data_IF_340649229427
#
_entry.id   IF_340649229427
#
_cell.length_a   1.000
_cell.length_b   1.000
_cell.length_c   1.000
_cell.angle_alpha   90.00
_cell.angle_beta   90.00
_cell.angle_gamma   90.00
#
_symmetry.space_group_name_H-M   'P 1'
#
loop_
_entity.id
_entity.type
_entity.pdbx_description
1 polymer ?
#
# COMPACT_ATOMS: atom_id res chain seq x y z
N UNK A 1 9.59 7.58 60.54
CA UNK A 1 8.37 7.36 59.51
C UNK A 1 8.36 7.53 58.36
N UNK A 2 8.68 7.25 57.37
CA UNK A 2 9.24 5.63 56.80
C UNK A 2 8.00 4.55 56.42
N UNK A 3 7.71 5.08 55.47
CA UNK A 3 7.00 4.20 54.42
C UNK A 3 5.61 3.58 54.77
N UNK A 4 4.75 3.84 53.55
CA UNK A 4 3.44 3.46 53.20
C UNK A 4 3.38 2.76 51.91
N UNK A 5 3.65 1.30 51.85
CA UNK A 5 3.66 0.86 50.79
C UNK A 5 2.53 0.93 50.15
N UNK A 6 2.26 1.24 48.92
CA UNK A 6 1.09 1.01 48.29
C UNK A 6 1.01 -0.35 47.33
N UNK A 7 0.61 -1.20 47.73
CA UNK A 7 0.72 -2.80 47.03
C UNK A 7 -0.20 -2.55 45.60
N UNK A 8 0.95 -2.94 44.88
CA UNK A 8 -0.07 -3.59 43.24
C UNK A 8 -0.29 -4.97 43.35
N UNK A 9 -1.98 -5.34 43.13
CA UNK A 9 -2.23 -6.80 42.90
C UNK A 9 -1.79 -7.19 41.55
N UNK A 10 -0.98 -8.25 41.78
CA UNK A 10 -0.17 -9.23 40.59
C UNK A 10 -1.77 -10.14 40.13
N UNK A 11 -1.09 -10.07 38.57
CA UNK A 11 -1.66 -10.62 37.23
C UNK A 11 -2.72 -11.93 37.87
N UNK A 12 -3.66 -11.89 37.19
CA UNK A 12 -5.27 -12.96 36.71
C UNK A 12 -4.39 -13.23 34.93
N UNK A 13 -4.05 -14.20 34.96
CA UNK A 13 -3.76 -14.71 33.34
C UNK A 13 -5.15 -15.50 32.95
N UNK A 14 -5.78 -14.16 31.29
CA UNK A 14 -6.39 -14.62 31.08
C UNK A 14 -6.02 -16.24 30.73
N UNK A 15 -6.75 -17.58 30.62
CA UNK A 15 -6.38 -18.53 29.84
C UNK A 15 -7.62 -18.77 28.37
N UNK A 16 -7.46 -18.39 27.37
CA UNK A 16 -8.05 -18.58 26.48
C UNK A 16 -8.57 -19.96 26.16
N UNK A 17 -9.08 -20.98 26.42
CA UNK A 17 -9.86 -22.03 26.19
C UNK A 17 -11.06 -22.11 24.77
N UNK A 18 -10.34 -22.55 24.01
CA UNK A 18 -11.62 -22.93 23.19
C UNK A 18 -13.01 -23.54 22.76
N UNK A 19 -14.01 -23.15 22.71
CA UNK A 19 -14.89 -23.97 22.75
C UNK A 19 -14.55 -24.62 21.19
N UNK A 20 -15.38 -26.37 21.26
CA UNK A 20 -15.24 -27.12 19.84
C UNK A 20 -17.17 -26.99 19.71
N UNK A 21 -16.99 -27.18 18.37
CA UNK A 21 -17.81 -27.84 17.78
C UNK A 21 -19.51 -27.24 17.66
N UNK A 22 -20.40 -27.95 16.90
CA UNK A 22 -20.21 -28.31 15.66
C UNK A 22 -20.98 -28.30 14.57
N UNK A 23 -20.62 -28.83 13.44
CA UNK A 23 -21.05 -28.61 11.85
C UNK A 23 -22.34 -27.80 11.22
N UNK A 24 -22.22 -26.95 10.68
CA UNK A 24 -23.41 -26.70 9.37
C UNK A 24 -23.19 -26.54 8.15
N UNK A 25 -23.83 -27.62 7.23
CA UNK A 25 -23.65 -27.44 5.82
C UNK A 25 -23.68 -26.29 5.33
N UNK A 26 -23.07 -26.31 4.27
CA UNK A 26 -23.38 -25.32 3.03
C UNK A 26 -23.14 -25.82 1.86
N UNK A 27 -23.85 -25.17 0.97
CA UNK A 27 -24.01 -25.87 -0.56
C UNK A 27 -22.41 -25.66 -1.36
N UNK A 28 -22.21 -26.65 -2.05
CA UNK A 28 -20.82 -26.73 -2.99
C UNK A 28 -21.86 -25.24 -3.98
N UNK A 29 -21.05 -24.16 -4.44
CA UNK A 29 -20.48 -23.40 -5.34
C UNK A 29 -19.54 -23.83 -6.25
N UNK A 30 -19.65 -24.54 -7.53
CA UNK A 30 -19.26 -25.08 -8.81
C UNK A 30 -19.06 -23.75 -9.23
N UNK A 31 -17.65 -23.33 -10.01
CA UNK A 31 -17.22 -22.66 -10.93
C UNK A 31 -16.93 -23.31 -12.38
N UNK A 32 -17.83 -23.78 -13.15
CA UNK A 32 -16.83 -24.22 -14.50
C UNK A 32 -15.55 -23.36 -14.84
N UNK A 33 -14.39 -23.87 -15.11
CA UNK A 33 -13.49 -23.34 -15.77
C UNK A 33 -13.99 -24.50 -17.49
N UNK A 34 -13.49 -23.78 -18.30
CA UNK A 34 -13.04 -24.12 -19.23
C UNK A 34 -11.69 -23.81 -19.88
N UNK A 35 -10.50 -24.93 -19.20
CA UNK A 35 -8.96 -24.61 -19.99
C UNK A 35 -8.99 -24.82 -21.52
N UNK A 36 -7.96 -24.39 -22.04
CA UNK A 36 -7.11 -24.52 -23.30
C UNK A 36 -8.10 -23.83 -24.46
N UNK A 37 -7.21 -23.00 -25.30
CA UNK A 37 -7.58 -22.67 -26.53
C UNK A 37 -6.03 -21.63 -27.06
N UNK A 38 -4.75 -22.23 -27.45
CA UNK A 38 -3.77 -21.83 -28.01
C UNK A 38 -3.69 -20.82 -28.46
N UNK A 39 -2.67 -19.73 -28.96
CA UNK A 39 -2.25 -18.98 -29.39
C UNK A 39 -2.36 -18.57 -30.82
N UNK A 40 -2.41 -17.34 -31.36
CA UNK A 40 -1.92 -17.03 -32.78
C UNK A 40 -2.65 -15.49 -32.36
N UNK A 41 -1.64 -14.65 -33.44
CA UNK A 41 -1.62 -13.07 -33.61
C UNK A 41 -2.18 -13.04 -34.44
N UNK A 42 -3.11 -11.77 -34.40
CA UNK A 42 -3.97 -11.36 -35.83
C UNK A 42 -2.72 -10.75 -37.02
N UNK A 43 -3.21 -11.82 -38.06
CA UNK A 43 -2.75 -10.98 -39.42
C UNK A 43 -3.63 -9.65 -39.81
N UNK A 44 -2.68 -8.87 -40.55
CA UNK A 44 -3.45 -8.32 -42.17
C UNK A 44 -2.47 -7.64 -42.72
N UNK A 45 -2.05 -7.59 -44.06
CA UNK A 45 -2.42 -8.31 -45.35
C UNK A 45 -1.40 -7.81 -46.61
N UNK A 46 -0.80 -8.47 -47.23
CA UNK A 46 -0.43 -8.14 -48.78
C UNK A 46 0.33 -7.16 -48.82
N UNK A 47 1.19 -7.17 -49.76
CA UNK A 47 1.19 -7.95 -51.32
C UNK A 47 2.87 -8.13 -51.53
N UNK A 48 2.86 -8.98 -52.59
CA UNK A 48 4.40 -9.40 -53.26
C UNK A 48 4.62 -8.11 -53.97
N UNK A 49 6.14 -8.46 -54.26
CA UNK A 49 6.53 -7.98 -55.79
C UNK A 49 8.23 -8.91 -55.51
N UNK A 50 8.94 -9.23 -56.80
CA UNK A 50 9.88 -10.12 -56.85
C UNK A 50 11.05 -9.59 -56.74
N UNK A 51 12.33 -10.14 -56.70
CA UNK A 51 13.18 -10.30 -57.61
C UNK A 51 14.37 -9.86 -57.52
N UNK A 52 15.75 -10.60 -57.18
CA UNK A 52 16.98 -10.03 -57.99
C UNK A 52 18.16 -8.82 -57.55
N UNK A 53 19.08 -9.29 -56.99
CA UNK A 53 20.50 -8.51 -56.82
C UNK A 53 21.21 -8.45 -57.81
N UNK A 54 22.26 -7.62 -57.65
CA UNK A 54 23.55 -6.85 -56.56
C UNK A 54 23.89 -5.45 -57.33
N UNK A 55 24.09 -4.66 -56.41
CA UNK A 55 25.06 -3.59 -56.96
C UNK A 55 25.76 -2.30 -56.32
N UNK A 56 26.51 -2.18 -55.48
CA UNK A 56 27.72 -1.60 -55.34
C UNK A 56 26.82 0.62 -55.50
N UNK A 57 26.72 0.84 -54.33
CA UNK A 57 27.51 2.11 -53.96
C UNK A 57 26.90 2.60 -52.98
N UNK A 58 27.56 3.14 -51.26
CA UNK A 58 28.03 4.70 -50.65
C UNK A 58 26.49 5.13 -50.13
N UNK A 59 26.02 4.69 -49.18
CA UNK A 59 25.42 5.50 -48.37
C UNK A 59 25.46 5.27 -46.52
N UNK A 60 26.55 5.49 -46.04
CA UNK A 60 26.05 5.49 -44.73
C UNK A 60 24.41 6.41 -44.09
N UNK A 61 23.90 5.48 -43.48
CA UNK A 61 22.54 6.56 -42.88
C UNK A 61 23.42 7.68 -41.82
N UNK A 62 23.30 8.90 -42.22
CA UNK A 62 23.31 10.12 -41.14
C UNK A 62 23.00 9.19 -39.66
N UNK A 63 23.70 9.64 -38.93
CA UNK A 63 23.13 9.45 -37.19
C UNK A 63 22.34 10.03 -36.93
N UNK A 64 21.60 9.56 -36.43
CA UNK A 64 20.15 10.17 -35.52
C UNK A 64 20.86 11.15 -35.12
N UNK A 65 20.61 12.26 -35.52
CA UNK A 65 21.02 13.19 -33.90
C UNK A 65 20.58 13.26 -32.65
N UNK A 66 21.33 12.55 -31.90
CA UNK A 66 21.24 12.40 -30.59
C UNK A 66 21.44 14.04 -29.81
N UNK A 67 20.32 14.78 -30.27
CA UNK A 67 20.12 15.91 -29.52
C UNK A 67 20.39 15.65 -27.86
N UNK A 68 21.45 15.98 -27.52
CA UNK A 68 21.66 16.40 -26.06
C UNK A 68 20.03 17.64 -25.51
N UNK A 69 19.19 16.88 -25.11
CA UNK A 69 17.80 17.75 -24.26
C UNK A 69 19.07 19.00 -23.64
N UNK A 70 19.27 19.92 -24.06
CA UNK A 70 19.65 20.86 -23.29
C UNK A 70 18.42 21.63 -22.94
N UNK A 71 18.29 20.80 -21.11
CA UNK A 71 17.49 21.97 -20.79
C UNK A 71 17.35 23.64 -20.62
N UNK A 72 16.16 24.34 -20.73
CA UNK A 72 16.66 25.30 -20.52
C UNK A 72 16.78 25.80 -19.62
N UNK A 73 17.78 27.02 -18.89
CA UNK A 73 17.88 27.46 -17.57
C UNK A 73 16.71 28.10 -17.76
N UNK A 74 16.01 27.60 -16.01
CA UNK A 74 14.78 27.80 -15.36
C UNK A 74 13.73 26.91 -14.93
N UNK A 75 13.98 25.97 -15.82
CA UNK A 75 12.67 24.84 -16.17
C UNK A 75 12.63 24.08 -14.89
N UNK A 76 13.93 23.49 -14.07
CA UNK A 76 13.74 22.30 -12.95
C UNK A 76 13.44 23.13 -11.95
N UNK A 77 13.64 24.32 -11.73
CA UNK A 77 13.66 25.21 -10.44
C UNK A 77 11.46 25.77 -10.39
N UNK A 78 11.87 26.08 -11.54
CA UNK A 78 10.26 26.47 -12.13
C UNK A 78 9.15 25.51 -12.16
N UNK A 79 9.69 24.17 -12.93
CA UNK A 79 8.76 23.36 -12.10
C UNK A 79 8.61 22.72 -10.92
N UNK A 80 9.56 22.51 -10.11
CA UNK A 80 9.47 22.22 -8.54
C UNK A 80 8.45 23.51 -7.93
N UNK A 81 8.81 24.94 -8.23
CA UNK A 81 7.93 25.62 -7.53
C UNK A 81 6.80 25.87 -8.31
N UNK A 82 6.03 25.35 -8.98
CA UNK A 82 4.76 25.06 -9.43
C UNK A 82 3.85 23.72 -9.24
N UNK A 83 4.73 22.54 -9.01
CA UNK A 83 4.33 21.51 -8.67
C UNK A 83 3.72 21.76 -6.94
N UNK A 84 4.98 22.13 -6.32
CA UNK A 84 5.09 23.14 -4.82
C UNK A 84 3.50 23.55 -4.60
N UNK A 85 3.79 24.37 -5.48
CA UNK A 85 2.00 25.04 -5.15
C UNK A 85 1.13 24.74 -5.64
N UNK A 86 0.75 23.53 -6.38
CA UNK A 86 -0.13 23.09 -6.61
C UNK A 86 -0.63 21.84 -5.26
N UNK A 87 0.50 21.19 -4.85
CA UNK A 87 0.09 20.36 -3.76
C UNK A 87 -0.33 21.43 -2.40
N UNK A 88 0.10 22.45 -2.32
CA UNK A 88 0.10 23.09 -1.19
C UNK A 88 -1.43 23.52 -1.37
N UNK A 89 -1.89 23.91 -2.38
CA UNK A 89 -3.48 24.40 -2.48
C UNK A 89 -4.25 22.95 -2.47
N UNK A 90 -3.41 22.13 -2.84
CA UNK A 90 -4.44 20.88 -2.84
C UNK A 90 -4.95 20.26 -1.08
N UNK A 91 -3.06 20.56 -0.65
CA UNK A 91 -3.68 20.41 0.79
C UNK A 91 -4.35 21.39 1.67
N UNK A 92 -4.65 23.02 1.22
CA UNK A 92 -5.15 24.19 1.92
C UNK A 92 -6.48 23.99 1.88
N UNK A 93 -7.03 23.33 0.62
CA UNK A 93 -8.32 22.78 0.21
C UNK A 93 -8.66 21.84 1.40
N UNK A 94 -8.06 20.63 0.94
CA UNK A 94 -8.37 19.31 2.30
C UNK A 94 -8.22 19.59 3.98
N UNK A 95 -7.44 20.83 4.05
CA UNK A 95 -7.55 21.03 5.60
C UNK A 95 -8.86 22.09 6.21
N UNK A 96 -9.29 22.33 5.29
CA UNK A 96 -10.59 23.33 4.65
C UNK A 96 -11.79 22.23 5.25
N UNK A 97 -11.70 21.83 4.71
CA UNK A 97 -12.53 20.69 4.29
C UNK A 97 -12.87 19.53 5.66
N UNK A 98 -11.17 19.33 6.25
CA UNK A 98 -11.34 18.33 7.56
C UNK A 98 -11.25 19.59 8.71
N UNK A 99 -11.25 20.67 8.49
CA UNK A 99 -11.60 21.35 9.81
C UNK A 99 -12.68 21.25 10.83
N UNK A 100 -13.84 21.08 10.23
CA UNK A 100 -15.37 20.26 10.85
C UNK A 100 -14.70 18.91 11.68
N UNK A 101 -13.70 18.43 11.66
CA UNK A 101 -13.26 17.22 12.56
C UNK A 101 -12.25 17.36 13.19
N UNK A 102 -11.30 18.68 13.11
CA UNK A 102 -10.02 18.47 13.45
C UNK A 102 -10.14 19.62 14.97
N UNK A 103 -9.61 18.92 15.92
CA UNK A 103 -9.07 19.55 17.08
C UNK A 103 -8.54 21.43 17.32
N UNK A 104 -7.85 21.36 15.80
CA UNK A 104 -6.93 23.10 16.10
C UNK A 104 -7.38 23.29 14.74
N UNK A 105 -7.67 22.98 13.60
CA UNK A 105 -8.17 23.77 12.32
C UNK A 105 -8.87 24.62 12.21
N UNK A 106 -10.31 25.08 12.93
CA UNK A 106 -11.09 25.79 13.26
C UNK A 106 -10.56 26.98 13.68
N UNK A 107 -9.60 26.97 14.85
CA UNK A 107 -8.91 28.26 15.03
C UNK A 107 -7.95 28.62 14.47
N UNK A 108 -7.36 27.97 13.91
CA UNK A 108 -6.15 28.41 12.46
C UNK A 108 -7.25 29.10 11.42
N UNK A 109 -8.39 28.80 10.89
CA UNK A 109 -9.29 29.56 10.44
C UNK A 109 -9.80 30.92 10.61
N UNK A 110 -10.04 31.14 12.12
CA UNK A 110 -9.98 32.20 12.68
C UNK A 110 -9.00 33.35 12.38
N UNK A 111 -7.85 32.72 12.13
CA UNK A 111 -6.92 34.10 11.46
C UNK A 111 -7.38 34.66 10.29
N UNK A 112 -6.87 35.94 9.71
CA UNK A 112 -6.81 36.57 8.70
C UNK A 112 -6.00 36.38 7.91
N UNK A 113 -4.61 35.49 8.30
CA UNK A 113 -3.86 34.88 7.14
C UNK A 113 -4.01 33.38 7.35
N UNK A 114 -5.31 32.65 7.51
CA UNK A 114 -5.68 31.15 7.65
C UNK A 114 -4.11 30.80 6.59
N UNK A 115 -5.04 30.81 4.88
CA UNK A 115 -4.02 29.86 4.23
C UNK A 115 -2.34 29.66 3.89
N UNK A 116 -2.16 30.85 4.47
CA UNK A 116 -0.49 31.27 5.05
C UNK A 116 -0.21 30.40 5.94
N UNK A 117 -1.17 29.92 7.39
CA UNK A 117 -0.97 29.45 8.13
C UNK A 117 -0.87 27.96 7.97
N UNK A 118 -1.85 27.55 6.88
CA UNK A 118 -1.97 26.31 6.39
C UNK A 118 -0.53 25.76 5.56
N UNK A 119 -0.26 26.08 4.76
CA UNK A 119 0.68 26.38 3.93
C UNK A 119 2.14 25.75 4.27
N UNK A 120 2.46 26.62 5.61
CA UNK A 120 3.13 26.77 6.65
C UNK A 120 3.15 25.32 7.15
N UNK A 121 2.21 24.61 6.98
CA UNK A 121 2.27 22.75 8.01
C UNK A 121 2.86 22.18 7.39
N UNK A 122 2.90 22.31 5.51
CA UNK A 122 3.51 21.60 4.44
C UNK A 122 4.67 22.08 4.08
N UNK A 123 4.94 23.10 4.13
CA UNK A 123 6.03 23.87 2.94
C UNK A 123 7.45 22.82 3.31
N UNK A 124 7.97 21.91 4.68
CA UNK A 124 9.05 21.20 4.52
C UNK A 124 8.83 19.50 4.21
N UNK A 125 7.88 20.03 2.83
CA UNK A 125 7.72 18.64 2.39
C UNK A 125 8.00 18.93 0.95
N UNK A 126 8.79 18.11 0.49
CA UNK A 126 9.18 17.47 -1.27
C UNK A 126 7.84 17.42 -2.15
N UNK A 127 7.61 18.32 -3.05
CA UNK A 127 6.10 18.33 -3.85
C UNK A 127 5.87 16.50 -4.35
N UNK A 128 6.53 15.60 -4.48
CA UNK A 128 6.72 14.68 -4.93
C UNK A 128 5.65 13.82 -3.88
N UNK A 129 6.41 13.99 -2.66
CA UNK A 129 5.88 13.13 -1.14
C UNK A 129 4.44 13.83 -0.55
N UNK A 130 4.07 14.97 -1.01
CA UNK A 130 3.04 15.52 -0.87
C UNK A 130 1.72 15.23 -1.80
N UNK A 131 2.06 15.07 -3.16
CA UNK A 131 1.06 14.42 -4.08
C UNK A 131 0.62 13.77 -4.00
N UNK A 132 1.85 12.08 -3.61
CA UNK A 132 1.61 10.66 -3.09
C UNK A 132 0.81 10.94 -2.12
N UNK A 133 0.68 11.21 -0.70
CA UNK A 133 0.15 11.77 0.17
C UNK A 133 -1.02 11.72 -0.03
N UNK A 134 -1.29 12.82 -0.43
CA UNK A 134 -2.83 13.76 -1.03
C UNK A 134 -3.40 13.05 -2.02
N UNK A 135 -2.82 12.12 -2.93
CA UNK A 135 -3.47 11.19 -3.65
C UNK A 135 -4.04 9.91 -2.96
N UNK A 136 -3.21 9.28 -1.94
CA UNK A 136 -3.61 8.67 -1.30
C UNK A 136 -5.16 8.63 -0.27
N UNK A 137 -4.62 9.85 0.31
CA UNK A 137 -5.57 10.36 0.91
C UNK A 137 -7.49 10.70 -0.04
N UNK A 138 -7.44 10.92 -1.36
CA UNK A 138 -8.05 11.46 -1.97
C UNK A 138 -9.14 9.40 -2.50
N UNK A 139 -8.04 8.42 -2.50
CA UNK A 139 -8.97 7.61 -2.51
C UNK A 139 -9.09 6.58 -1.24
N UNK A 140 -8.93 6.91 -0.07
CA UNK A 140 -9.70 7.19 1.58
C UNK A 140 -11.24 7.78 1.40
N UNK A 141 -11.21 9.26 1.21
CA UNK A 141 -11.98 10.01 1.36
C UNK A 141 -12.87 9.17 -0.24
N UNK A 142 -12.69 8.38 -1.60
CA UNK A 142 -13.61 8.18 -2.07
C UNK A 142 -14.01 6.41 -1.52
N UNK A 143 -13.13 6.02 -1.17
CA UNK A 143 -13.41 4.67 -0.72
C UNK A 143 -14.70 4.71 0.90
N UNK A 144 -14.11 5.49 1.64
CA UNK A 144 -14.95 5.74 2.77
C UNK A 144 -16.51 6.80 2.38
N UNK A 145 -16.80 7.21 1.20
CA UNK A 145 -17.34 7.68 0.68
C UNK A 145 -18.46 6.57 -0.25
N UNK A 146 -18.25 5.92 -0.54
CA UNK A 146 -18.46 4.27 -1.10
C UNK A 146 -19.14 3.27 -0.27
N UNK A 147 -18.65 3.35 0.86
CA UNK A 147 -19.04 2.95 1.92
C UNK A 147 -20.06 3.60 3.02
N UNK A 148 -20.90 4.64 2.56
CA UNK A 148 -21.54 5.56 3.34
C UNK A 148 -20.74 5.83 4.92
N UNK A 149 -19.63 6.06 5.15
CA UNK A 149 -18.92 6.59 6.45
C UNK A 149 -17.75 7.81 6.22
N UNK A 150 -18.14 8.15 6.90
CA UNK A 150 -17.00 9.12 7.48
C UNK A 150 -15.80 9.00 7.28
N UNK A 151 -14.92 9.65 6.39
CA UNK A 151 -13.56 9.80 6.54
C UNK A 151 -12.41 10.07 7.33
N UNK A 152 -13.31 11.16 8.10
CA UNK A 152 -12.99 11.59 9.21
C UNK A 152 -12.79 11.25 10.22
N UNK A 153 -13.71 9.87 10.80
CA UNK A 153 -14.00 9.25 12.22
C UNK A 153 -14.43 8.02 11.92
N UNK A 154 -13.24 6.90 11.02
CA UNK A 154 -13.49 5.74 10.28
C UNK A 154 -13.56 4.65 12.12
N UNK A 155 -14.30 3.97 11.99
CA UNK A 155 -14.10 2.28 12.03
C UNK A 155 -13.19 1.59 11.87
N UNK A 156 -12.57 1.40 13.01
CA UNK A 156 -11.01 0.05 12.41
C UNK A 156 -11.84 -1.09 11.58
N UNK A 157 -12.79 -1.62 11.38
CA UNK A 157 -12.92 -2.26 10.82
C UNK A 157 -13.33 -1.91 8.93
N UNK A 158 -13.65 -0.68 8.82
CA UNK A 158 -14.02 0.18 7.92
C UNK A 158 -12.42 0.55 7.16
N UNK A 159 -11.26 0.86 8.17
CA UNK A 159 -9.99 0.93 7.87
C UNK A 159 -9.29 -0.34 7.47
N UNK A 160 -9.52 -1.40 7.83
CA UNK A 160 -9.04 -2.61 7.60
C UNK A 160 -9.47 -3.54 5.93
N UNK A 161 -10.92 -2.70 6.11
CA UNK A 161 -11.41 -3.11 4.47
C UNK A 161 -10.58 -2.66 3.44
N UNK A 162 -10.67 -1.24 4.17
CA UNK A 162 -9.70 0.06 2.73
C UNK A 162 -8.13 -0.62 2.52
N UNK A 163 -7.65 -1.38 3.82
CA UNK A 163 -6.01 -1.75 3.42
C UNK A 163 -6.50 -3.12 2.87
N UNK A 164 -7.43 -3.96 3.28
CA UNK A 164 -7.30 -5.16 2.44
C UNK A 164 -7.22 -5.32 0.87
N UNK A 165 -8.27 -4.14 0.42
CA UNK A 165 -8.64 -4.03 -0.87
C UNK A 165 -7.64 -3.26 -1.64
N UNK A 166 -6.92 -2.35 -0.65
CA UNK A 166 -6.13 -1.59 -1.52
C UNK A 166 -4.15 -2.12 -1.45
N UNK A 167 -4.09 -3.04 -0.32
CA UNK A 167 -2.66 -3.44 -0.41
C UNK A 167 -2.75 -4.60 -1.52
N UNK A 168 -3.57 -5.30 -1.88
CA UNK A 168 -2.98 -6.38 -3.00
C UNK A 168 -2.63 -6.43 -4.05
N UNK A 169 -1.20 -6.49 -4.43
CA UNK A 169 -0.31 -6.52 -5.66
C UNK A 169 0.56 -6.76 -5.61
N UNK A 170 2.06 -6.77 -6.21
CA UNK A 170 3.43 -7.14 -6.21
C UNK A 170 4.21 -6.90 -5.06
N UNK A 171 4.08 -6.03 -4.33
CA UNK A 171 4.36 -5.28 -3.01
C UNK A 171 4.03 -5.85 -1.69
N UNK A 172 2.44 -6.06 -1.99
CA UNK A 172 1.60 -6.52 -0.77
C UNK A 172 1.43 -5.73 0.26
N UNK A 173 2.09 -3.98 0.56
CA UNK A 173 2.26 -3.79 1.36
C UNK A 173 1.33 -2.50 1.87
N UNK A 174 0.55 -2.42 3.23
CA UNK A 174 -0.23 -1.35 3.12
C UNK A 174 0.33 -0.13 3.83
N UNK A 175 1.58 -0.22 4.17
CA UNK A 175 2.84 0.54 4.34
C UNK A 175 2.55 2.07 4.30
N UNK A 176 2.45 2.01 2.72
CA UNK A 176 2.24 3.56 1.85
C UNK A 176 1.27 4.04 2.39
N UNK A 177 0.39 2.97 2.31
CA UNK A 177 -1.26 4.07 2.85
C UNK A 177 -1.15 4.17 3.93
N UNK A 178 -0.95 3.77 4.84
CA UNK A 178 -0.56 3.84 6.36
C UNK A 178 -0.02 4.74 6.77
N UNK A 179 1.34 5.13 6.07
CA UNK A 179 2.42 6.50 6.09
C UNK A 179 1.66 7.55 5.97
N UNK A 180 0.81 7.54 4.79
CA UNK A 180 -0.15 8.85 4.31
C UNK A 180 -0.98 8.80 4.91
N UNK A 181 -1.86 8.06 5.36
CA UNK A 181 -2.91 8.11 6.50
C UNK A 181 -2.75 9.22 7.71
N UNK A 182 -1.63 8.27 8.20
CA UNK A 182 -1.05 8.92 9.60
C UNK A 182 -0.17 10.36 9.29
N UNK A 183 0.26 10.90 8.08
CA UNK A 183 0.68 12.07 7.45
C UNK A 183 -0.30 13.08 7.88
N UNK A 184 -1.47 13.01 7.28
CA UNK A 184 -2.59 13.90 7.02
C UNK A 184 -3.64 13.37 8.43
N UNK A 185 -3.69 12.58 9.03
CA UNK A 185 -4.28 12.76 9.93
C UNK A 185 -3.15 13.52 11.18
N UNK A 186 -2.33 13.51 11.36
CA UNK A 186 -1.35 14.47 12.31
C UNK A 186 -1.23 15.59 11.91
N UNK A 187 -1.03 16.21 10.62
CA UNK A 187 -1.27 17.17 10.08
C UNK A 187 -1.94 18.34 10.03
N UNK A 188 -3.08 17.51 9.81
CA UNK A 188 -4.65 18.46 10.24
C UNK A 188 -5.52 17.53 11.86
N UNK A 189 -4.49 17.67 12.91
CA UNK A 189 -5.27 17.35 13.66
C UNK A 189 -6.15 16.23 13.71
N UNK A 190 -6.65 15.23 13.12
CA UNK A 190 -7.81 14.12 12.93
C UNK A 190 -7.90 13.18 13.70
N UNK A 191 -8.30 13.86 15.42
CA UNK A 191 -8.00 12.64 16.49
C UNK A 191 -8.09 11.54 16.29
N UNK A 192 -9.89 11.06 16.32
CA UNK A 192 -10.40 9.83 15.72
C UNK A 192 -9.52 8.53 14.27
N UNK A 193 -9.31 9.13 13.54
CA UNK A 193 -8.49 8.55 12.58
C UNK A 193 -6.94 8.45 12.84
N UNK A 194 -6.31 9.01 13.53
CA UNK A 194 -5.22 9.39 14.36
C UNK A 194 -5.30 8.07 15.42
N UNK A 195 -6.39 7.93 16.13
CA UNK A 195 -6.30 6.78 17.26
C UNK A 195 -6.96 5.35 16.28
N UNK A 196 -7.39 5.20 15.40
CA UNK A 196 -7.90 4.13 14.26
C UNK A 196 -6.74 3.41 14.04
N UNK A 197 -5.74 4.40 13.27
CA UNK A 197 -4.50 4.16 12.82
C UNK A 197 -3.19 3.94 13.98
N UNK A 198 -3.46 4.06 14.80
CA UNK A 198 -2.31 3.54 16.01
C UNK A 198 -2.62 2.42 16.49
N UNK A 199 -3.96 1.88 16.47
CA UNK A 199 -4.07 0.43 16.51
C UNK A 199 -3.25 -0.20 15.88
N UNK A 200 -3.39 -2.07 17.11
CA UNK A 200 -2.35 -2.92 16.57
C UNK A 200 -2.56 -3.75 15.47
N UNK A 201 -3.84 -3.81 15.31
CA UNK A 201 -4.61 -4.70 14.07
C UNK A 201 -4.10 -3.61 12.73
N UNK A 202 -4.35 -2.22 12.99
CA UNK A 202 -3.78 -1.57 11.70
C UNK A 202 -2.00 -1.21 11.26
N UNK A 203 -1.70 -1.58 12.76
CA UNK A 203 -0.06 -1.43 12.69
C UNK A 203 0.57 -3.27 12.31
N UNK A 204 -0.58 -4.16 12.46
CA UNK A 204 -0.70 -5.41 12.08
C UNK A 204 0.19 -5.66 10.29
N UNK A 205 -0.73 -4.64 9.58
CA UNK A 205 -1.01 -4.75 8.23
C UNK A 205 0.29 -3.83 7.63
N UNK A 206 0.70 -2.98 8.50
CA UNK A 206 1.85 -2.33 8.69
C UNK A 206 3.71 -3.43 8.48
N UNK A 207 3.59 -4.25 8.85
CA UNK A 207 4.48 -5.22 9.54
C UNK A 207 3.98 -6.47 8.30
N UNK A 208 3.20 -6.51 7.43
CA UNK A 208 3.22 -7.93 7.24
C UNK A 208 3.94 -7.95 5.01
N UNK A 209 5.00 -6.96 5.34
CA UNK A 209 5.09 -6.53 4.17
C UNK A 209 6.69 -7.79 4.25
N UNK A 210 7.03 -8.55 5.14
CA UNK A 210 8.41 -9.44 5.59
C UNK A 210 7.66 -11.05 5.91
N UNK A 211 6.09 -11.40 4.93
CA UNK A 211 6.34 -12.57 5.05
C UNK A 211 6.88 -12.90 3.48
N UNK A 212 8.21 -13.10 3.12
CA UNK A 212 8.88 -13.72 2.28
C UNK A 212 8.19 -15.40 2.84
N UNK A 213 7.44 -16.20 1.85
CA UNK A 213 7.33 -17.24 1.56
C UNK A 213 7.79 -17.59 2.70
N UNK A 214 7.09 -18.05 3.90
CA UNK A 214 7.60 -19.16 4.93
C UNK A 214 7.82 -20.68 4.38
N UNK A 215 8.71 -20.75 3.56
CA UNK A 215 9.52 -21.99 2.93
C UNK A 215 9.51 -22.92 4.09
N UNK A 216 8.63 -23.48 5.18
CA UNK A 216 8.68 -24.34 5.79
C UNK A 216 7.71 -25.51 5.89
N UNK A 217 6.98 -24.91 4.80
CA UNK A 217 5.85 -25.93 4.65
C UNK A 217 6.60 -27.56 3.49
N UNK A 218 7.91 -26.73 2.64
CA UNK A 218 8.17 -28.32 1.62
C UNK A 218 9.47 -28.68 2.86
N UNK A 219 10.00 -28.49 3.67
CA UNK A 219 10.88 -29.37 4.53
C UNK A 219 10.54 -30.20 5.31
N UNK A 220 9.13 -30.11 5.71
CA UNK A 220 8.43 -31.38 6.22
C UNK A 220 8.12 -32.88 5.67
N UNK A 221 7.98 -32.87 4.51
CA UNK A 221 7.95 -33.80 3.55
C UNK A 221 9.25 -34.49 2.52
N UNK A 222 10.19 -33.77 3.01
CA UNK A 222 11.68 -34.30 2.60
C UNK A 222 12.13 -35.21 3.47
N UNK A 223 11.93 -35.28 4.69
CA UNK A 223 12.43 -36.40 5.73
C UNK A 223 11.81 -37.74 6.08
N UNK A 224 10.46 -37.61 5.31
CA UNK A 224 9.92 -38.85 5.28
C UNK A 224 10.17 -40.06 4.35
N UNK A 225 10.89 -39.54 3.67
CA UNK A 225 10.90 -40.46 2.48
C UNK A 225 12.85 -41.33 2.20
N UNK A 226 13.40 -41.13 3.15
CA UNK A 226 14.77 -42.01 3.47
C UNK A 226 14.55 -43.28 4.85
N UNK A 227 13.82 -43.88 4.65
CA UNK A 227 14.00 -45.14 5.36
C UNK A 227 12.97 -46.27 4.89
N UNK A 228 14.14 -46.76 4.18
CA UNK A 228 14.06 -48.26 4.70
C UNK A 228 15.33 -49.05 4.35
N UNK A 229 15.72 -49.61 5.10
CA UNK A 229 16.75 -50.88 5.19
C UNK A 229 17.23 -50.78 6.90
N UNK A 230 16.81 -51.66 7.87
CA UNK A 230 17.47 -52.30 8.43
C UNK A 230 17.38 -53.32 9.22
N UNK A 231 17.83 -54.38 8.42
CA UNK A 231 17.68 -55.62 8.59
C UNK A 231 19.15 -56.07 9.94
N UNK A 232 19.00 -56.58 10.59
CA UNK A 232 20.34 -57.76 10.98
C UNK A 232 19.82 -58.88 11.34
N UNK A 233 20.10 -59.30 10.14
CA UNK A 233 20.32 -61.02 10.34
C UNK A 233 21.74 -60.96 11.83
N UNK A 234 21.20 -61.51 12.89
CA UNK A 234 22.03 -62.52 13.83
C UNK A 234 21.35 -64.01 14.55
N UNK A 235 21.69 -64.64 13.44
CA UNK A 235 21.56 -66.48 13.95
C UNK A 235 22.78 -66.85 14.89
N UNK A 236 22.50 -67.63 15.91
CA UNK A 236 23.47 -68.77 16.24
C UNK A 236 23.75 -68.82 17.76
N UNK A 237 22.79 -68.70 18.43
CA UNK A 237 23.10 -70.67 19.09
C UNK A 237 24.14 -70.51 20.40
#
# INVERSE_FOLDING_TARGET
DLLQELVLPRKKRFSWQRPSSPASEAPPFVPKRPLLGSCTTPVSTNISAAATQPGTSAAFPPACPTSPYIGAPGTVHQAYSLALQLQVTEWVRLARLAAPHSSTLPEVLKSGKADVHLAKMVASYAPSTLAAYLSKWRHWIRFASACDASPYDPSIALLLDFLASNSRGKLQTATTWIKSLRFISRKAHLDSLRSALHSDLVSAYGRSGSIVERRESVALQATAMLHPNFTPDFVLA
#
